data_IF_999119965176
#
_entry.id   IF_999119965176
#
_cell.length_a   1.000
_cell.length_b   1.000
_cell.length_c   1.000
_cell.angle_alpha   90.00
_cell.angle_beta   90.00
_cell.angle_gamma   90.00
#
_symmetry.space_group_name_H-M   'P 1'
#
loop_
_entity.id
_entity.type
_entity.pdbx_description
1 polymer ?
#
# COMPACT_ATOMS: atom_id res chain seq x y z
N UNK A 1 -0.36 -12.14 16.60
CA UNK A 1 0.99 -12.57 16.69
C UNK A 1 0.55 -12.66 15.03
N UNK A 2 1.05 -11.93 14.04
CA UNK A 2 1.61 -12.50 12.57
C UNK A 2 3.40 -11.94 13.03
N UNK A 3 4.07 -12.86 13.27
CA UNK A 3 5.35 -13.15 12.88
C UNK A 3 4.93 -13.76 11.69
N UNK A 4 4.91 -13.35 10.72
CA UNK A 4 5.19 -13.75 9.11
C UNK A 4 6.46 -15.03 9.94
N UNK A 5 6.55 -15.60 10.04
CA UNK A 5 7.79 -16.59 9.99
C UNK A 5 8.49 -16.57 8.80
N UNK A 6 8.94 -15.41 8.83
CA UNK A 6 10.63 -15.10 7.69
C UNK A 6 11.03 -16.07 7.81
N UNK A 7 12.04 -17.03 8.53
CA UNK A 7 12.69 -18.11 8.42
C UNK A 7 11.52 -19.36 8.01
N UNK A 8 10.51 -19.76 7.93
CA UNK A 8 9.56 -20.89 7.38
C UNK A 8 9.14 -20.23 5.88
N UNK A 9 9.24 -18.90 5.69
CA UNK A 9 8.79 -18.54 3.99
C UNK A 9 9.85 -18.74 3.35
N UNK A 10 10.97 -18.16 4.22
CA UNK A 10 12.22 -18.36 3.43
C UNK A 10 12.93 -19.94 3.02
N UNK A 11 12.86 -20.92 4.32
CA UNK A 11 13.12 -22.42 4.19
C UNK A 11 12.19 -22.97 2.74
N UNK A 12 10.72 -22.93 2.91
CA UNK A 12 9.88 -22.78 1.62
C UNK A 12 10.24 -22.20 0.58
N UNK A 13 11.20 -21.02 0.68
CA UNK A 13 11.64 -20.85 -1.11
C UNK A 13 12.49 -21.34 -1.31
N UNK A 14 13.85 -22.17 -0.81
CA UNK A 14 14.45 -23.51 -1.14
C UNK A 14 14.04 -24.49 -2.05
N UNK A 15 12.96 -24.75 -1.94
CA UNK A 15 12.01 -25.71 -2.45
C UNK A 15 11.88 -24.96 -3.77
N UNK A 16 12.57 -25.15 -5.45
CA UNK A 16 12.42 -24.39 -6.37
C UNK A 16 10.67 -24.93 -6.83
N UNK A 17 10.04 -23.57 -6.42
CA UNK A 17 9.21 -23.57 -6.99
C UNK A 17 8.84 -23.29 -8.50
N UNK A 18 9.10 -24.16 -9.02
CA UNK A 18 8.84 -24.59 -10.79
C UNK A 18 7.04 -24.27 -10.88
N UNK A 19 6.80 -23.08 -10.79
CA UNK A 19 5.46 -22.78 -11.73
C UNK A 19 5.50 -23.45 -13.17
N UNK A 20 4.35 -24.07 -13.45
CA UNK A 20 4.29 -24.13 -15.12
C UNK A 20 3.58 -23.25 -15.35
N UNK A 21 3.72 -22.84 -16.46
CA UNK A 21 2.95 -21.51 -17.08
C UNK A 21 2.97 -21.89 -18.54
N UNK A 22 3.02 -23.28 -18.83
CA UNK A 22 2.95 -23.91 -20.42
C UNK A 22 1.62 -23.00 -21.07
N UNK A 23 0.23 -22.79 -20.12
CA UNK A 23 -1.02 -22.71 -20.25
C UNK A 23 -0.82 -21.24 -20.97
N UNK A 24 -0.01 -20.35 -20.30
CA UNK A 24 -0.57 -19.11 -19.96
C UNK A 24 0.80 -18.02 -20.86
N UNK A 25 0.59 -17.49 -21.87
CA UNK A 25 0.71 -16.05 -22.80
C UNK A 25 1.04 -14.67 -21.96
N UNK A 26 2.76 -13.77 -22.00
CA UNK A 26 2.42 -13.06 -21.35
C UNK A 26 2.09 -11.58 -22.09
N UNK A 27 1.24 -11.85 -23.43
CA UNK A 27 0.12 -11.19 -23.85
C UNK A 27 -1.08 -11.13 -23.53
N UNK A 28 -1.62 -12.05 -23.07
CA UNK A 28 -2.77 -12.49 -22.41
C UNK A 28 -3.07 -11.85 -21.27
N UNK A 29 -1.74 -11.98 -20.08
CA UNK A 29 -1.99 -11.32 -19.09
C UNK A 29 -1.73 -9.94 -19.06
N UNK A 30 -1.13 -9.35 -20.07
CA UNK A 30 -1.21 -8.18 -20.04
C UNK A 30 -1.98 -7.81 -21.04
N UNK A 31 -3.31 -8.13 -21.53
CA UNK A 31 -4.36 -7.74 -22.25
C UNK A 31 -5.44 -7.55 -20.80
N UNK A 32 -5.50 -8.64 -19.87
CA UNK A 32 -6.28 -9.15 -19.18
C UNK A 32 -6.42 -8.04 -17.81
N UNK A 33 -5.01 -7.58 -17.34
CA UNK A 33 -4.97 -6.83 -16.58
C UNK A 33 -5.13 -5.03 -16.73
N UNK A 34 -4.93 -4.91 -18.12
CA UNK A 34 -4.84 -3.59 -18.94
C UNK A 34 -5.99 -3.06 -18.53
N UNK A 35 -6.73 -3.95 -19.94
CA UNK A 35 -8.45 -3.96 -19.67
C UNK A 35 -9.01 -3.23 -18.47
N UNK A 36 -8.87 -4.19 -17.27
CA UNK A 36 -8.93 -4.12 -15.98
C UNK A 36 -8.80 -2.57 -15.48
N UNK A 37 -7.67 -2.04 -15.57
CA UNK A 37 -7.18 -0.67 -15.24
C UNK A 37 -7.20 0.39 -16.19
N UNK A 38 -8.00 0.38 -17.33
CA UNK A 38 -8.58 1.54 -18.31
C UNK A 38 -9.46 1.41 -18.62
N UNK A 39 -10.63 -0.02 -17.96
CA UNK A 39 -12.05 0.13 -18.09
C UNK A 39 -12.94 1.47 -17.38
N UNK A 40 -12.91 2.85 -18.37
CA UNK A 40 -14.61 3.58 -18.79
C UNK A 40 -15.28 3.06 -16.83
N UNK A 41 -15.46 3.60 -16.18
CA UNK A 41 -16.06 3.05 -15.57
C UNK A 41 -17.51 4.18 -15.95
N UNK A 42 -18.76 4.02 -15.79
CA UNK A 42 -19.82 4.80 -16.16
C UNK A 42 -20.21 5.68 -14.61
N UNK A 43 -20.73 6.98 -14.88
CA UNK A 43 -20.34 7.73 -13.58
C UNK A 43 -21.53 7.15 -12.73
N UNK A 44 -21.22 6.63 -11.49
CA UNK A 44 -21.89 6.34 -10.72
C UNK A 44 -23.13 7.20 -10.19
N UNK A 45 -24.29 6.21 -10.42
CA UNK A 45 -25.74 7.19 -10.67
C UNK A 45 -25.86 6.62 -8.43
N UNK A 46 -26.32 8.03 -8.29
CA UNK A 46 -26.72 8.20 -6.85
C UNK A 46 -25.85 8.36 -5.70
N UNK A 47 -24.54 8.13 -5.76
CA UNK A 47 -23.45 8.24 -4.45
C UNK A 47 -24.06 9.04 -3.72
N UNK A 48 -24.30 10.74 -3.90
CA UNK A 48 -24.99 11.55 -2.63
C UNK A 48 -25.86 10.98 -1.46
N UNK A 49 -26.58 9.35 -1.98
CA UNK A 49 -27.12 8.94 -1.23
C UNK A 49 -26.41 8.31 -0.47
N UNK A 50 -25.22 7.90 -0.41
CA UNK A 50 -24.04 7.45 0.64
C UNK A 50 -23.05 7.74 1.38
N UNK A 51 -22.96 9.42 0.79
CA UNK A 51 -22.47 10.50 1.71
C UNK A 51 -23.12 11.63 2.23
N UNK A 52 -22.45 11.85 3.55
CA UNK A 52 -22.56 12.96 3.90
C UNK A 52 -21.81 13.97 3.80
N UNK A 53 -22.02 15.00 4.08
CA UNK A 53 -21.21 16.12 3.85
C UNK A 53 -20.75 16.63 5.06
N UNK A 54 -19.43 16.49 5.73
CA UNK A 54 -18.59 16.80 6.82
C UNK A 54 -18.78 17.79 7.10
N UNK A 55 -18.74 18.86 7.89
CA UNK A 55 -18.44 20.41 8.28
C UNK A 55 -16.54 20.36 8.07
N UNK A 56 -16.34 21.53 7.42
CA UNK A 56 -14.66 21.95 7.23
C UNK A 56 -14.21 22.13 9.15
N UNK A 57 -13.29 21.16 9.20
CA UNK A 57 -12.65 21.34 10.54
C UNK A 57 -11.19 22.35 9.98
N UNK A 58 -11.31 23.15 11.29
CA UNK A 58 -9.97 24.44 10.97
C UNK A 58 -8.97 24.08 11.95
N UNK A 59 -8.47 23.24 12.56
CA UNK A 59 -6.98 22.88 12.97
C UNK A 59 -6.41 22.08 11.56
N UNK A 60 -5.42 22.88 10.96
CA UNK A 60 -3.94 22.19 10.12
C UNK A 60 -3.57 21.32 10.98
N UNK A 61 -3.65 20.01 10.85
CA UNK A 61 -2.70 18.87 11.40
C UNK A 61 -1.62 19.38 10.70
N UNK A 62 -0.43 19.25 11.90
CA UNK A 62 1.18 19.46 11.30
C UNK A 62 1.44 18.05 10.46
N UNK A 63 2.64 18.27 9.44
CA UNK A 63 2.94 17.26 8.45
C UNK A 63 4.35 16.58 9.94
N UNK A 64 4.88 15.46 9.59
CA UNK A 64 5.87 14.86 10.44
C UNK A 64 6.94 16.53 10.62
N UNK A 65 7.27 16.24 11.56
CA UNK A 65 8.43 16.98 12.06
C UNK A 65 9.91 16.06 11.62
N UNK A 66 10.64 16.89 12.09
CA UNK A 66 12.17 16.00 11.69
C UNK A 66 12.58 15.07 12.65
N UNK A 67 12.37 14.78 13.57
CA UNK A 67 12.63 13.46 14.48
C UNK A 67 11.47 12.65 14.01
N UNK A 68 9.99 12.98 13.37
CA UNK A 68 8.93 11.97 12.85
C UNK A 68 9.35 11.41 11.44
N UNK A 69 9.90 12.25 10.49
CA UNK A 69 10.87 11.87 9.98
C UNK A 69 11.12 11.07 9.57
N UNK A 70 12.74 10.85 10.17
CA UNK A 70 13.92 10.35 10.45
C UNK A 70 13.33 8.63 11.28
N UNK A 71 12.32 9.02 11.94
CA UNK A 71 11.28 7.85 12.48
C UNK A 71 10.93 6.59 11.49
N UNK A 72 10.34 7.91 10.29
CA UNK A 72 9.33 7.17 9.19
C UNK A 72 10.76 6.57 8.46
N UNK A 73 11.50 6.90 8.09
CA UNK A 73 12.60 6.62 7.38
C UNK A 73 13.67 5.18 8.14
N UNK A 74 13.42 4.96 9.38
CA UNK A 74 14.44 3.96 10.33
C UNK A 74 13.61 2.92 10.36
N UNK A 75 12.24 3.04 9.77
CA UNK A 75 10.98 1.85 9.96
C UNK A 75 11.16 1.37 8.99
N UNK A 76 11.13 1.96 7.71
CA UNK A 76 11.37 1.14 5.81
C UNK A 76 12.64 -0.05 6.08
N UNK A 77 11.98 -0.85 5.47
CA UNK A 77 12.93 -2.40 5.04
C UNK A 77 13.98 -1.60 4.06
N UNK A 78 14.98 -1.84 4.45
CA UNK A 78 16.79 -1.60 3.30
C UNK A 78 16.00 -2.02 1.87
N UNK A 79 16.00 -2.98 2.22
CA UNK A 79 15.58 -4.05 0.66
C UNK A 79 14.14 -4.13 0.25
N UNK A 80 13.51 -3.27 0.38
CA UNK A 80 12.14 -2.95 0.44
C UNK A 80 12.01 -2.81 -1.48
N UNK A 81 11.53 -3.68 -1.93
CA UNK A 81 11.74 -2.87 -3.65
C UNK A 81 11.33 -1.85 -4.35
N UNK A 82 12.48 -1.29 -5.16
CA UNK A 82 12.31 0.05 -5.54
C UNK A 82 11.54 0.20 -6.79
N UNK A 83 11.17 1.22 -7.05
CA UNK A 83 10.33 1.45 -8.63
C UNK A 83 11.12 1.71 -9.87
N UNK A 84 11.00 2.34 -10.37
CA UNK A 84 11.41 2.62 -11.74
C UNK A 84 13.01 3.18 -11.57
N UNK A 85 13.26 3.81 -10.46
CA UNK A 85 14.35 5.14 -10.10
C UNK A 85 15.21 3.86 -9.54
N UNK A 86 15.23 2.83 -8.89
CA UNK A 86 16.28 1.51 -8.53
C UNK A 86 16.78 1.84 -7.16
N UNK A 87 16.14 2.90 -6.12
CA UNK A 87 16.53 3.24 -5.55
C UNK A 87 16.09 2.94 -4.25
N UNK A 88 17.19 2.07 -3.28
CA UNK A 88 16.44 1.07 -2.33
C UNK A 88 16.30 1.96 -0.60
N UNK A 89 15.42 1.83 0.15
CA UNK A 89 15.66 2.24 1.56
C UNK A 89 17.01 2.54 2.09
N UNK A 90 18.03 1.63 1.68
CA UNK A 90 19.65 1.16 2.47
C UNK A 90 20.02 2.57 2.21
N UNK A 91 20.04 3.21 0.66
CA UNK A 91 21.14 4.19 0.66
C UNK A 91 20.37 5.60 1.04
N UNK A 92 18.58 5.43 1.11
CA UNK A 92 17.97 6.39 1.64
C UNK A 92 18.45 6.58 3.64
N UNK A 93 18.48 5.20 4.48
CA UNK A 93 19.14 5.28 5.59
C UNK A 93 20.29 5.72 5.84
N UNK A 94 21.09 5.59 5.05
CA UNK A 94 22.97 5.52 5.67
C UNK A 94 23.07 6.88 4.78
N UNK A 95 22.40 7.67 4.38
CA UNK A 95 22.32 9.04 3.53
C UNK A 95 22.02 10.39 4.36
N UNK A 96 22.60 10.07 5.96
CA UNK A 96 21.66 11.23 6.49
C UNK A 96 21.34 12.57 6.21
N UNK A 97 22.48 12.84 5.83
CA UNK A 97 23.17 14.43 5.12
C UNK A 97 21.56 15.17 4.22
N UNK A 98 21.34 13.76 3.30
CA UNK A 98 20.49 13.96 2.87
C UNK A 98 18.87 14.24 3.58
N UNK A 99 18.36 13.95 4.51
CA UNK A 99 16.98 13.42 5.51
C UNK A 99 16.59 15.02 5.20
N UNK A 100 17.12 16.13 5.90
CA UNK A 100 16.68 17.33 5.92
C UNK A 100 16.31 18.14 4.43
N UNK A 101 17.04 17.58 3.38
CA UNK A 101 16.43 18.11 2.13
C UNK A 101 15.58 17.07 1.73
N UNK A 102 15.28 15.67 1.55
CA UNK A 102 14.52 15.44 1.23
C UNK A 102 13.00 15.67 2.06
N UNK A 103 13.07 15.92 3.77
CA UNK A 103 12.15 15.98 3.96
C UNK A 103 11.36 17.35 3.61
N UNK A 104 12.54 18.45 3.23
CA UNK A 104 11.63 19.89 2.82
C UNK A 104 11.07 19.53 1.31
N UNK A 105 11.62 18.35 0.42
CA UNK A 105 10.95 17.66 -0.70
C UNK A 105 9.57 17.61 -0.59
N UNK A 106 9.82 16.66 0.44
CA UNK A 106 8.76 15.95 0.39
C UNK A 106 7.16 16.98 1.12
N UNK A 107 7.27 17.40 2.06
CA UNK A 107 6.80 18.81 2.40
C UNK A 107 6.15 19.70 1.34
N UNK A 108 7.20 20.18 0.43
CA UNK A 108 7.09 20.87 -0.47
C UNK A 108 5.70 20.33 -1.60
N UNK A 109 6.44 19.04 -1.64
CA UNK A 109 4.98 18.23 -2.46
C UNK A 109 3.79 17.76 -2.21
N UNK A 110 3.75 17.46 -0.90
CA UNK A 110 2.71 17.30 -0.21
C UNK A 110 1.96 18.42 0.22
N UNK A 111 2.20 19.51 0.24
CA UNK A 111 1.54 21.06 0.61
C UNK A 111 1.16 21.51 -0.68
N UNK A 112 1.25 21.19 -1.93
CA UNK A 112 1.27 21.65 -3.32
C UNK A 112 2.19 22.95 -3.81
N UNK A 113 3.02 23.06 -3.41
CA UNK A 113 4.63 24.06 -3.12
C UNK A 113 5.46 23.06 -4.18
N UNK A 114 5.72 22.28 -5.14
CA UNK A 114 6.34 21.84 -5.64
C UNK A 114 5.48 20.63 -6.33
N UNK A 115 5.60 20.44 -7.65
CA UNK A 115 5.29 19.02 -8.53
C UNK A 115 5.20 17.68 -7.95
N UNK A 116 4.23 16.97 -8.12
CA UNK A 116 4.35 15.46 -7.80
C UNK A 116 4.84 15.28 -9.15
N UNK A 117 6.50 14.70 -9.27
CA UNK A 117 7.02 13.88 -10.41
C UNK A 117 6.31 13.35 -10.84
N UNK A 118 6.71 12.85 -12.09
CA UNK A 118 6.04 11.99 -13.29
C UNK A 118 6.79 10.40 -13.12
N UNK A 119 7.94 10.71 -12.48
CA UNK A 119 8.88 9.44 -12.01
C UNK A 119 8.67 8.81 -11.05
N UNK A 120 7.91 9.62 -9.95
CA UNK A 120 7.69 9.10 -8.91
C UNK A 120 6.54 8.76 -8.88
N UNK A 121 5.17 8.94 -9.39
CA UNK A 121 4.33 7.92 -10.11
C UNK A 121 4.53 7.19 -10.77
N UNK A 122 5.70 6.88 -11.19
CA UNK A 122 5.38 5.46 -12.47
C UNK A 122 5.90 4.12 -11.56
N UNK A 123 4.74 3.04 -11.42
CA UNK A 123 4.96 2.21 -10.81
C UNK A 123 5.24 1.08 -12.17
N UNK A 124 6.50 -0.13 -11.33
CA UNK A 124 6.57 -1.15 -12.52
C UNK A 124 5.57 -2.41 -11.64
N UNK A 125 4.87 -3.21 -12.31
CA UNK A 125 4.11 -4.27 -11.98
C UNK A 125 4.28 -5.72 -12.43
N UNK A 126 4.37 -6.35 -10.83
CA UNK A 126 4.93 -7.89 -11.44
C UNK A 126 3.68 -8.46 -11.10
N UNK A 127 3.54 -9.55 -12.09
CA UNK A 127 2.05 -10.57 -12.01
C UNK A 127 2.90 -11.97 -10.81
N UNK A 128 2.08 -11.91 -9.95
CA UNK A 128 2.74 -13.20 -8.96
C UNK A 128 1.54 -14.20 -9.29
N UNK A 129 1.60 -15.51 -9.54
CA UNK A 129 0.70 -16.23 -9.68
C UNK A 129 0.53 -16.65 -8.18
N UNK A 130 -1.04 -16.82 -7.75
CA UNK A 130 -1.60 -17.38 -6.76
C UNK A 130 -1.09 -18.68 -6.22
N UNK A 131 -0.89 -19.38 -7.51
CA UNK A 131 -0.68 -20.89 -7.00
C UNK A 131 0.26 -21.26 -7.85
N UNK A 132 0.45 -22.91 -7.99
CA UNK A 132 1.88 -23.32 -8.56
C UNK A 132 1.30 -23.56 -10.17
N UNK A 133 0.34 -23.85 -10.80
CA UNK A 133 -0.03 -24.03 -11.94
C UNK A 133 -1.38 -22.94 -12.26
N UNK A 134 -1.02 -21.93 -12.64
CA UNK A 134 -2.26 -20.86 -12.75
C UNK A 134 -2.29 -21.37 -14.37
N UNK A 135 -3.95 -21.18 -14.69
CA UNK A 135 -4.47 -21.38 -16.20
C UNK A 135 -5.13 -20.38 -16.30
N UNK A 136 -5.25 -19.45 -15.71
CA UNK A 136 -5.78 -18.32 -16.28
C UNK A 136 -5.03 -17.02 -15.77
N UNK A 137 -5.33 -15.50 -16.69
CA UNK A 137 -4.38 -14.31 -15.79
C UNK A 137 -5.29 -13.77 -14.64
N UNK A 138 -6.44 -14.00 -14.36
CA UNK A 138 -7.40 -13.89 -13.18
C UNK A 138 -6.37 -14.18 -11.62
N UNK A 139 -5.90 -15.37 -12.37
CA UNK A 139 -4.76 -16.17 -10.91
C UNK A 139 -3.86 -15.68 -10.24
N UNK A 140 -3.00 -14.49 -11.15
CA UNK A 140 -2.20 -13.72 -10.78
C UNK A 140 -2.32 -12.61 -9.88
N UNK A 141 -1.43 -12.04 -9.16
CA UNK A 141 -1.64 -10.87 -8.52
C UNK A 141 -0.76 -9.90 -8.93
N UNK A 142 -0.75 -8.67 -9.51
CA UNK A 142 -0.63 -7.60 -9.75
C UNK A 142 -0.09 -6.98 -8.46
N UNK A 143 1.56 -6.93 -8.36
CA UNK A 143 2.50 -6.42 -7.52
C UNK A 143 3.14 -5.33 -8.33
N UNK A 144 2.48 -3.77 -7.85
CA UNK A 144 3.09 -2.41 -8.07
C UNK A 144 4.50 -1.76 -7.16
N UNK A 145 5.44 -2.06 -7.48
CA UNK A 145 6.08 -1.42 -7.03
C UNK A 145 6.70 0.37 -7.33
N UNK A 146 6.69 0.62 -6.44
CA UNK A 146 6.65 2.10 -6.73
C UNK A 146 7.58 2.61 -6.48
N UNK A 147 8.41 3.84 -6.55
CA UNK A 147 9.58 4.63 -5.87
C UNK A 147 9.43 4.63 -4.25
N UNK A 148 10.87 4.50 -4.02
CA UNK A 148 10.86 4.75 -2.26
C UNK A 148 10.56 5.95 -2.17
N UNK A 149 11.00 6.76 -2.63
CA UNK A 149 10.97 8.60 -2.70
C UNK A 149 9.20 9.12 -2.54
N UNK A 150 8.77 8.21 -3.44
CA UNK A 150 6.91 8.35 -3.39
C UNK A 150 6.52 7.62 -2.11
N UNK A 151 6.66 6.41 -2.05
CA UNK A 151 6.50 5.72 -0.49
C UNK A 151 6.50 6.59 0.74
N UNK A 152 7.47 6.90 0.87
CA UNK A 152 8.26 7.91 1.89
C UNK A 152 7.35 9.24 2.36
N UNK A 153 6.90 10.38 0.97
CA UNK A 153 6.38 11.13 0.85
C UNK A 153 4.87 10.62 1.12
N UNK A 154 4.13 9.90 0.21
CA UNK A 154 2.72 9.20 0.88
C UNK A 154 3.01 8.97 2.31
N UNK A 155 3.78 8.17 2.59
CA UNK A 155 4.01 7.71 4.14
C UNK A 155 3.61 9.25 4.93
N UNK A 156 4.29 10.52 4.76
CA UNK A 156 4.15 11.79 5.63
C UNK A 156 2.91 12.24 5.20
N UNK A 157 2.24 12.13 4.35
CA UNK A 157 1.08 12.64 4.04
C UNK A 157 -0.05 11.56 5.20
N UNK A 158 0.18 10.14 4.95
CA UNK A 158 -0.86 9.62 5.71
C UNK A 158 -0.76 9.56 6.91
N UNK A 159 0.46 9.92 7.85
CA UNK A 159 1.00 10.70 9.12
C UNK A 159 -0.22 11.45 9.37
N UNK A 160 -0.46 12.73 8.24
CA UNK A 160 -0.87 13.86 8.83
C UNK A 160 -2.68 13.31 8.47
N UNK A 161 -2.82 12.51 7.50
CA UNK A 161 -4.75 12.43 7.54
C UNK A 161 -5.02 11.39 8.68
N UNK A 162 -4.21 10.48 9.13
CA UNK A 162 -4.82 9.37 10.34
C UNK A 162 -5.03 10.44 11.74
N UNK A 163 -4.10 11.55 11.47
CA UNK A 163 -4.32 12.66 13.13
C UNK A 163 -5.51 12.71 12.25
N UNK A 164 -5.58 13.84 11.48
CA UNK A 164 -7.02 14.78 10.73
C UNK A 164 -8.17 13.70 11.07
N UNK A 165 -8.39 12.26 10.96
CA UNK A 165 -9.13 11.46 10.79
C UNK A 165 -9.44 11.13 12.48
N UNK A 166 -8.16 10.35 12.86
CA UNK A 166 -8.33 10.40 14.67
C UNK A 166 -9.41 11.87 14.93
N UNK A 167 -8.62 13.14 14.88
CA UNK A 167 -8.81 13.95 15.95
C UNK A 167 -10.61 14.31 15.44
N UNK A 168 -11.08 14.34 14.15
CA UNK A 168 -12.68 14.17 13.40
C UNK A 168 -13.47 13.12 14.19
N UNK A 169 -13.02 11.84 14.64
CA UNK A 169 -13.83 10.79 14.70
C UNK A 169 -14.27 10.19 13.94
N UNK A 170 -13.43 10.44 12.24
CA UNK A 170 -14.22 9.93 10.72
C UNK A 170 -14.36 8.39 10.74
N UNK A 171 -13.62 7.72 11.43
CA UNK A 171 -13.80 6.11 12.02
C UNK A 171 -14.80 5.68 12.87
N UNK A 172 -15.77 4.70 11.97
CA UNK A 172 -16.48 3.80 12.84
C UNK A 172 -15.34 2.88 14.16
N UNK A 173 -16.29 3.03 15.64
CA UNK A 173 -15.63 1.83 16.18
C UNK A 173 -15.49 0.16 15.81
N UNK A 174 -16.36 0.09 15.22
CA UNK A 174 -16.17 -1.62 13.81
C UNK A 174 -14.81 -1.41 13.07
N UNK A 175 -14.23 -0.37 12.27
CA UNK A 175 -13.46 -0.38 12.11
C UNK A 175 -11.77 -0.83 12.56
N UNK A 176 -12.00 -2.36 12.36
CA UNK A 176 -10.20 -3.09 12.89
C UNK A 176 -9.49 -3.37 11.57
N UNK A 177 -9.62 -3.02 10.38
CA UNK A 177 -8.83 -3.34 9.12
C UNK A 177 -7.98 -1.53 9.62
N UNK A 178 -6.58 -1.77 8.93
CA UNK A 178 -5.67 -0.88 9.13
C UNK A 178 -5.83 0.11 9.86
N UNK A 179 -6.19 -0.12 11.10
CA UNK A 179 -5.79 0.41 12.15
C UNK A 179 -5.03 0.03 13.54
N UNK A 180 -4.22 1.46 13.64
CA UNK A 180 -2.93 1.55 14.52
C UNK A 180 -3.02 0.47 15.92
N UNK A 181 -2.40 -0.53 15.98
CA UNK A 181 -2.42 -0.90 17.47
C UNK A 181 -3.25 -2.21 17.73
N UNK A 182 -4.43 -2.17 16.29
CA UNK A 182 -5.45 -3.51 16.18
C UNK A 182 -5.10 -4.60 15.94
N UNK A 183 -5.37 -6.09 16.84
CA UNK A 183 -4.90 -7.22 15.59
C UNK A 183 -6.43 -7.44 14.73
N UNK A 184 -6.61 -6.30 13.73
CA UNK A 184 -8.25 -6.88 12.89
C UNK A 184 -8.71 -7.62 13.22
N UNK A 185 -8.67 -8.48 12.14
CA UNK A 185 -9.38 -10.21 11.71
C UNK A 185 -9.22 -11.01 13.65
N UNK A 186 -8.31 -10.56 14.17
CA UNK A 186 -8.51 -11.66 14.95
C UNK A 186 -9.41 -11.40 16.36
N UNK A 187 -9.33 -10.01 16.51
CA UNK A 187 -10.21 -9.35 17.53
C UNK A 187 -11.36 -9.49 16.59
N UNK A 188 -12.01 -9.05 15.88
CA UNK A 188 -13.75 -9.31 15.11
C UNK A 188 -13.66 -10.93 15.30
N UNK A 189 -12.93 -11.49 14.85
CA UNK A 189 -13.27 -13.05 15.30
C UNK A 189 -13.63 -13.59 16.55
N UNK A 190 -13.01 -13.26 17.51
CA UNK A 190 -13.05 -13.37 19.17
C UNK A 190 -14.36 -12.40 19.39
N UNK A 191 -14.82 -11.11 18.83
CA UNK A 191 -15.72 -10.68 19.32
C UNK A 191 -17.05 -11.63 18.81
N UNK A 192 -17.02 -11.80 17.35
CA UNK A 192 -17.99 -12.71 17.16
C UNK A 192 -18.65 -14.04 17.86
N UNK A 193 -17.27 -14.48 18.01
CA UNK A 193 -17.69 -15.69 18.74
C UNK A 193 -18.11 -15.53 20.34
N UNK A 194 -17.72 -14.44 21.14
CA UNK A 194 -18.21 -13.82 22.11
C UNK A 194 -19.56 -13.64 22.37
N UNK A 195 -19.98 -12.56 21.14
CA UNK A 195 -21.49 -12.30 20.90
C UNK A 195 -22.17 -13.12 20.22
N UNK A 196 -22.69 -14.36 20.16
CA UNK A 196 -22.55 -15.44 19.03
C UNK A 196 -22.84 -16.29 21.07
N UNK A 197 -21.59 -16.39 21.44
CA UNK A 197 -22.29 -17.67 22.89
C UNK A 197 -22.97 -16.44 23.98
N UNK A 198 -23.05 -15.03 23.72
CA UNK A 198 -24.40 -14.65 24.62
C UNK A 198 -25.68 -14.77 24.14
N UNK A 199 -25.71 -14.97 23.18
CA UNK A 199 -27.05 -15.07 22.35
C UNK A 199 -27.25 -16.97 22.47
N UNK A 200 -26.65 -17.48 23.20
CA UNK A 200 -26.98 -19.21 22.88
C UNK A 200 -26.26 -19.55 21.29
N UNK A 201 -25.52 -19.03 21.06
CA UNK A 201 -25.54 -19.63 19.38
C UNK A 201 -26.54 -19.29 18.22
N UNK A 202 -27.57 -18.54 18.59
CA UNK A 202 -28.44 -18.62 17.74
C UNK A 202 -28.49 -17.03 16.79
N UNK A 203 -27.83 -16.74 16.75
CA UNK A 203 -27.54 -15.34 15.72
C UNK A 203 -26.60 -16.38 14.25
N UNK A 204 -27.58 -15.00 13.37
CA UNK A 204 -26.73 -15.58 12.22
C UNK A 204 -25.81 -14.51 11.63
N UNK A 205 -24.54 -15.13 11.13
CA UNK A 205 -23.47 -14.07 10.38
C UNK A 205 -23.90 -14.31 8.96
N UNK A 206 -23.42 -12.96 8.50
CA UNK A 206 -23.45 -13.11 7.04
C UNK A 206 -21.66 -12.21 6.83
N UNK A 207 -20.61 -13.20 5.84
CA UNK A 207 -19.37 -12.38 5.49
C UNK A 207 -19.77 -12.19 4.07
N UNK A 208 -19.25 -10.74 3.66
CA UNK A 208 -19.12 -9.79 2.49
C UNK A 208 -17.55 -9.82 2.34
N UNK A 209 -17.21 -10.37 1.11
CA UNK A 209 -16.10 -9.96 0.63
C UNK A 209 -16.24 -9.20 -0.56
N UNK A 210 -15.20 -8.19 -0.82
CA UNK A 210 -14.95 -7.27 -2.10
C UNK A 210 -14.16 -8.11 -3.21
N UNK A 211 -14.52 -8.25 -4.13
CA UNK A 211 -13.67 -8.70 -5.50
C UNK A 211 -12.82 -7.74 -5.92
N UNK A 212 -11.56 -7.83 -5.65
CA UNK A 212 -9.94 -7.29 -6.43
C UNK A 212 -10.35 -5.76 -5.43
N UNK A 213 -10.96 -5.62 -4.53
CA UNK A 213 -11.45 -3.97 -3.68
C UNK A 213 -10.31 -3.14 -4.14
N UNK A 214 -8.44 -3.05 -4.28
CA UNK A 214 -8.14 -1.84 -4.71
C UNK A 214 -8.37 -1.95 -5.90
N UNK A 215 -8.26 -2.96 -7.27
CA UNK A 215 -8.23 -2.69 -8.68
C UNK A 215 -9.76 -2.57 -9.06
N UNK A 216 -11.09 -2.73 -8.22
CA UNK A 216 -12.45 -1.86 -8.68
C UNK A 216 -12.72 -1.02 -7.83
N UNK A 217 -11.96 0.16 -7.56
CA UNK A 217 -12.52 1.25 -6.87
C UNK A 217 -12.77 1.97 -7.93
N UNK A 218 -13.89 3.00 -7.75
CA UNK A 218 -13.93 3.86 -9.68
C UNK A 218 -13.64 5.17 -8.60
N UNK A 219 -12.70 6.27 -9.62
CA UNK A 219 -11.84 7.02 -9.18
C UNK A 219 -12.73 8.59 -8.98
N UNK A 220 -13.77 8.64 -9.76
CA UNK A 220 -15.28 9.58 -9.63
C UNK A 220 -15.69 9.29 -8.50
N UNK A 221 -16.28 8.27 -7.86
CA UNK A 221 -16.80 7.92 -7.07
C UNK A 221 -15.66 7.98 -5.30
N UNK A 222 -14.23 7.88 -6.09
CA UNK A 222 -12.93 8.17 -4.72
C UNK A 222 -13.36 9.83 -4.60
N UNK A 223 -12.68 10.38 -5.55
CA UNK A 223 -12.47 11.69 -5.94
C UNK A 223 -13.82 12.71 -5.31
N UNK A 224 -15.27 12.20 -5.30
CA UNK A 224 -16.77 12.77 -4.78
C UNK A 224 -16.40 12.47 -2.78
N UNK A 225 -16.03 10.95 -2.70
CA UNK A 225 -15.95 11.00 -1.59
C UNK A 225 -14.89 11.59 -0.73
N UNK A 226 -13.58 11.89 -1.35
CA UNK A 226 -12.95 12.79 -0.58
C UNK A 226 -13.25 13.92 -0.49
N UNK A 227 -13.56 14.80 -1.54
CA UNK A 227 -14.50 16.12 -1.39
C UNK A 227 -15.76 15.93 -0.50
N UNK A 228 -16.12 14.80 -0.14
CA UNK A 228 -16.95 15.34 1.21
C UNK A 228 -16.39 15.23 2.55
N UNK A 229 -15.43 14.45 2.43
CA UNK A 229 -14.51 14.42 3.52
C UNK A 229 -14.30 16.13 4.48
N UNK A 230 -14.09 17.18 3.17
CA UNK A 230 -13.60 18.32 3.47
C UNK A 230 -12.37 18.24 4.34
N UNK A 231 -10.98 17.35 3.96
CA UNK A 231 -9.99 17.67 4.35
C UNK A 231 -9.30 18.89 4.03
N UNK A 232 -8.25 19.24 5.01
CA UNK A 232 -7.49 20.69 4.40
C UNK A 232 -6.95 20.41 2.93
N UNK A 233 -7.14 22.03 2.15
CA UNK A 233 -7.36 21.57 0.77
C UNK A 233 -5.87 21.18 0.07
N UNK A 234 -4.72 21.48 1.00
CA UNK A 234 -3.45 20.74 0.66
C UNK A 234 -3.61 19.66 0.83
N UNK A 235 -3.91 18.99 1.72
CA UNK A 235 -3.72 16.86 1.51
C UNK A 235 -4.83 16.97 0.77
N UNK A 236 -6.46 17.19 0.22
CA UNK A 236 -7.32 16.97 -0.52
C UNK A 236 -6.41 17.47 -2.02
N UNK A 237 -6.29 18.44 -2.14
CA UNK A 237 -5.19 18.28 -3.45
C UNK A 237 -4.06 17.25 -4.17
N UNK A 238 -3.31 16.91 -3.27
CA UNK A 238 -2.20 16.02 -2.73
C UNK A 238 -2.74 14.59 -3.46
N UNK A 239 -4.12 14.34 -2.68
CA UNK A 239 -4.32 12.59 -2.39
C UNK A 239 -5.04 12.76 -4.10
N UNK A 240 -5.51 13.47 -4.65
CA UNK A 240 -6.21 13.71 -6.16
C UNK A 240 -5.61 13.69 -7.20
N UNK A 241 -4.19 14.76 -6.72
CA UNK A 241 -2.93 14.79 -7.84
C UNK A 241 -2.41 13.42 -7.71
N UNK A 242 -2.38 12.89 -6.96
CA UNK A 242 -1.76 11.38 -6.97
C UNK A 242 -2.65 10.26 -7.83
N UNK A 243 -4.13 10.01 -7.21
CA UNK A 243 -4.47 9.38 -8.21
C UNK A 243 -4.99 9.45 -9.55
N UNK A 244 -3.96 10.32 -10.20
CA UNK A 244 -4.76 11.23 -11.17
C UNK A 244 -3.59 11.18 -12.16
N UNK A 245 -2.23 11.02 -11.56
CA UNK A 245 -0.69 10.76 -11.95
C UNK A 245 -0.13 9.55 -12.06
N UNK A 246 -0.77 8.26 -11.45
CA UNK A 246 -0.68 7.21 -11.24
C UNK A 246 -0.38 6.80 -12.61
N UNK A 247 0.85 5.98 -13.19
CA UNK A 247 1.53 5.47 -14.29
C UNK A 247 1.62 3.75 -13.83
N UNK A 248 1.37 2.79 -14.67
CA UNK A 248 1.78 1.53 -14.38
C UNK A 248 2.41 1.16 -15.70
N UNK A 249 4.07 0.53 -15.67
CA UNK A 249 4.07 -0.56 -16.66
C UNK A 249 4.79 -1.76 -16.31
N UNK A 250 3.62 -2.71 -17.08
CA UNK A 250 4.01 -4.41 -16.82
C UNK A 250 4.71 -4.96 -17.06
N UNK A 251 5.08 -5.21 -16.15
CA UNK A 251 6.84 -6.04 -16.50
C UNK A 251 7.08 -6.92 -17.36
N UNK A 252 7.50 -7.60 -18.60
CA UNK A 252 7.63 -8.62 -19.16
C UNK A 252 7.93 -9.51 -18.49
N UNK A 253 9.37 -9.42 -17.01
CA UNK A 253 9.88 -10.52 -16.71
C UNK A 253 8.53 -11.49 -15.79
N UNK A 254 7.88 -12.21 -16.26
CA UNK A 254 7.70 -13.05 -15.25
C UNK A 254 8.45 -13.42 -14.32
N UNK A 255 8.41 -12.76 -12.93
CA UNK A 255 9.44 -12.99 -12.33
C UNK A 255 9.71 -14.65 -11.91
N UNK A 256 10.79 -15.08 -12.55
CA UNK A 256 11.27 -16.15 -12.15
C UNK A 256 11.92 -16.02 -11.00
N UNK A 257 11.82 -16.65 -10.11
CA UNK A 257 12.74 -16.60 -8.56
C UNK A 257 14.24 -16.81 -8.92
N UNK A 258 14.78 -16.40 -9.57
CA UNK A 258 16.69 -16.40 -9.60
C UNK A 258 17.16 -15.23 -8.19
N UNK A 259 17.76 -15.91 -7.98
CA UNK A 259 18.83 -15.67 -6.65
C UNK A 259 19.81 -14.45 -7.22
N UNK A 260 19.96 -13.33 -6.69
CA UNK A 260 21.39 -12.77 -6.38
C UNK A 260 21.79 -12.35 -5.15
N UNK A 261 22.42 -13.49 -4.78
CA UNK A 261 23.55 -14.08 -3.32
C UNK A 261 24.42 -12.59 -2.99
N UNK A 262 23.68 -12.00 -1.92
CA UNK A 262 24.76 -10.72 -1.89
C UNK A 262 25.93 -11.70 -1.14
N UNK A 263 27.14 -10.87 -1.56
CA UNK A 263 28.15 -11.47 -0.85
C UNK A 263 28.39 -11.75 0.36
N UNK A 264 29.12 -13.25 1.02
CA UNK A 264 28.84 -12.89 2.13
C UNK A 264 30.01 -11.91 3.30
N UNK A 265 28.99 -10.50 3.83
CA UNK A 265 30.33 -10.25 4.62
C UNK A 265 30.89 -11.27 6.06
N UNK A 266 31.99 -11.40 6.00
CA UNK A 266 32.90 -12.22 6.64
C UNK A 266 32.83 -11.35 8.00
N UNK A 267 31.99 -11.91 9.10
CA UNK A 267 32.38 -11.36 10.40
C UNK A 267 33.92 -11.60 10.70
N UNK A 268 34.55 -10.26 11.70
CA UNK A 268 35.54 -10.95 11.91
C UNK A 268 35.17 -11.71 13.42
N UNK A 269 36.41 -13.08 13.57
CA UNK A 269 36.10 -14.02 14.83
C UNK A 269 36.77 -13.08 15.75
N UNK A 270 35.87 -13.13 16.86
CA UNK A 270 37.01 -12.56 18.17
C UNK A 270 37.22 -13.72 18.26
N UNK A 271 39.16 -13.81 18.55
CA UNK A 271 39.70 -14.95 19.54
C UNK A 271 39.58 -14.38 20.70
N UNK A 272 39.11 -14.81 21.54
CA UNK A 272 39.08 -14.93 23.43
C UNK A 272 40.78 -15.45 23.86
N UNK A 273 41.85 -14.97 23.57
CA UNK A 273 42.74 -15.08 24.73
C UNK A 273 42.05 -14.52 26.31
#
# INVERSE_FOLDING_TARGET
>A
MFELFTGRFFRNLEQKHQVDESQINSGMLIDYWSQMWTKATEPPTGVERYTTELTSYAPMVGFPDRGEFETIIKHTDNWKSPGADGIFNYYIKWLTELHDILRRQTMRVALGEAPLEEWMCRGITYLFPKNDTPTSASQYRPITCMSNLYKITTKCVTEALQREIKIRGLLTENQMGTMRKVQGAKEHALANIAINAAHKWRLYSTWIDIIKAFDSVDHEVLEHVIRRLQLPNRMTHFILDTIKRWTIEISHQLVKVRRHKPPLTTKPRHHRG
#
